data_IF_805249941878
#
_entry.id   IF_805249941878
#
_cell.length_a   1.000
_cell.length_b   1.000
_cell.length_c   1.000
_cell.angle_alpha   90.00
_cell.angle_beta   90.00
_cell.angle_gamma   90.00
#
_symmetry.space_group_name_H-M   'P 1'
#
loop_
_entity.id
_entity.type
_entity.pdbx_description
1 polymer ?
#
# COMPACT_ATOMS: atom_id res chain seq x y z
N UNK A 1 33.50 21.62 7.70
CA UNK A 1 32.71 20.68 8.42
C UNK A 1 31.92 21.50 9.48
N UNK A 2 32.83 22.37 10.30
CA UNK A 2 32.52 22.88 11.75
C UNK A 2 31.69 24.54 12.00
N UNK A 3 31.75 25.12 10.67
CA UNK A 3 31.15 26.18 10.24
C UNK A 3 29.38 26.37 10.62
N UNK A 4 29.04 24.93 9.79
CA UNK A 4 27.91 24.59 9.89
C UNK A 4 27.26 24.59 11.17
N UNK A 5 27.82 23.89 12.55
CA UNK A 5 27.48 23.29 13.77
C UNK A 5 27.19 24.47 14.68
N UNK A 6 28.11 26.13 13.95
CA UNK A 6 27.83 27.07 15.28
C UNK A 6 26.71 27.45 14.35
N UNK A 7 26.15 28.26 13.21
CA UNK A 7 24.46 29.07 13.35
C UNK A 7 23.61 27.64 13.80
N UNK A 8 23.84 26.68 13.35
CA UNK A 8 22.22 26.18 14.23
C UNK A 8 22.29 26.38 15.57
N UNK A 9 23.67 26.32 16.62
CA UNK A 9 22.82 26.82 17.82
C UNK A 9 22.97 27.97 18.27
N UNK A 10 23.70 28.70 17.41
CA UNK A 10 23.14 30.18 17.62
C UNK A 10 21.87 30.40 17.47
N UNK A 11 21.00 30.16 16.27
CA UNK A 11 20.14 29.97 15.89
C UNK A 11 19.08 29.41 17.20
N UNK A 12 19.63 28.43 17.87
CA UNK A 12 18.63 27.43 18.40
C UNK A 12 18.40 28.19 20.13
N UNK A 13 19.87 28.80 20.75
CA UNK A 13 20.05 30.19 21.84
C UNK A 13 19.00 30.81 21.45
N UNK A 14 19.12 32.29 20.15
CA UNK A 14 18.29 32.64 19.83
C UNK A 14 16.85 32.37 20.12
N UNK A 15 16.47 31.39 19.92
CA UNK A 15 15.05 30.68 20.13
C UNK A 15 14.92 30.54 21.70
N UNK A 16 15.80 30.20 22.35
CA UNK A 16 15.45 29.94 23.58
C UNK A 16 15.62 31.26 24.63
N UNK A 17 16.24 32.15 24.16
CA UNK A 17 16.61 33.34 24.77
C UNK A 17 15.19 33.99 24.40
N UNK A 18 14.58 34.12 23.36
CA UNK A 18 13.48 34.89 22.93
C UNK A 18 12.01 34.13 23.62
N UNK A 19 11.90 32.68 23.76
CA UNK A 19 11.18 31.99 24.90
C UNK A 19 11.34 32.18 26.27
N UNK A 20 12.43 32.49 26.66
CA UNK A 20 12.76 32.99 28.04
C UNK A 20 12.28 34.25 28.42
N UNK A 21 12.86 35.45 27.42
CA UNK A 21 12.54 36.76 27.58
C UNK A 21 10.69 37.04 27.64
N UNK A 22 9.83 36.21 26.61
CA UNK A 22 8.87 35.72 26.49
C UNK A 22 7.85 35.57 27.54
N UNK A 23 8.19 34.41 28.38
CA UNK A 23 8.25 33.76 29.61
C UNK A 23 8.22 35.22 30.83
N UNK A 24 9.10 35.57 30.77
CA UNK A 24 9.67 36.84 31.78
C UNK A 24 8.18 38.09 31.44
N UNK A 25 8.15 38.22 31.12
CA UNK A 25 6.68 39.13 30.48
C UNK A 25 5.35 38.57 30.95
N UNK A 26 5.52 37.49 31.09
CA UNK A 26 4.02 36.94 31.59
C UNK A 26 3.52 37.13 33.16
N UNK A 27 5.27 36.67 33.51
CA UNK A 27 4.87 36.82 35.19
C UNK A 27 4.90 38.09 36.04
N UNK A 28 5.34 39.51 34.74
CA UNK A 28 5.31 40.86 35.16
C UNK A 28 3.57 41.11 34.59
N UNK A 29 2.62 40.63 34.44
CA UNK A 29 1.64 41.19 34.02
C UNK A 29 0.60 40.97 34.89
N UNK A 30 -0.40 42.31 35.10
CA UNK A 30 -1.68 41.91 35.75
C UNK A 30 -2.13 40.37 35.84
N UNK A 31 -2.88 39.77 36.83
CA UNK A 31 -3.70 38.50 36.78
C UNK A 31 -4.45 38.33 36.27
N UNK A 32 -5.37 39.80 35.02
CA UNK A 32 -6.74 40.00 34.40
C UNK A 32 -5.60 39.59 33.07
N UNK A 33 -4.45 40.05 32.47
CA UNK A 33 -3.94 40.26 31.52
C UNK A 33 -3.13 38.61 31.20
N UNK A 34 -3.13 37.81 32.15
CA UNK A 34 -2.39 36.29 31.65
C UNK A 34 -3.99 35.46 31.03
N UNK A 35 -5.18 35.70 31.58
CA UNK A 35 -5.97 35.13 30.93
C UNK A 35 -6.04 36.22 29.65
N UNK A 36 -6.37 37.20 29.31
CA UNK A 36 -6.43 37.79 28.07
C UNK A 36 -5.37 37.07 27.19
N UNK A 37 -4.13 37.73 27.46
CA UNK A 37 -3.20 36.96 26.88
C UNK A 37 -3.17 35.42 25.91
N UNK A 38 -3.45 34.10 27.39
CA UNK A 38 -3.89 33.28 27.24
C UNK A 38 -5.24 33.22 25.80
N UNK A 39 -6.10 33.84 26.45
CA UNK A 39 -7.21 34.11 25.20
C UNK A 39 -6.78 34.51 23.78
N UNK A 40 -5.66 35.36 23.81
CA UNK A 40 -5.54 35.72 22.32
C UNK A 40 -4.72 35.10 21.61
N UNK A 41 -3.64 33.93 22.52
CA UNK A 41 -3.63 32.82 22.23
C UNK A 41 -4.45 32.02 21.35
N UNK A 42 -5.38 31.37 22.15
CA UNK A 42 -6.28 30.62 21.78
C UNK A 42 -7.14 30.83 20.26
N UNK A 43 -7.49 32.57 20.11
CA UNK A 43 -8.03 32.80 19.10
C UNK A 43 -7.09 32.59 17.74
N UNK A 44 -5.70 33.21 18.17
CA UNK A 44 -4.59 33.27 16.94
C UNK A 44 -4.02 31.94 16.44
N UNK A 45 -4.36 30.63 17.09
CA UNK A 45 -4.35 29.53 16.57
C UNK A 45 -5.84 28.62 16.20
N UNK A 46 -6.78 29.61 16.15
CA UNK A 46 -7.94 29.38 15.47
C UNK A 46 -8.12 29.84 14.06
N UNK A 47 -7.32 31.11 13.62
CA UNK A 47 -6.51 31.44 12.53
C UNK A 47 -6.37 30.95 11.28
N UNK A 48 -5.10 29.90 12.00
CA UNK A 48 -4.60 29.13 11.39
C UNK A 48 -5.31 27.83 10.89
N UNK A 49 -6.50 27.35 11.53
CA UNK A 49 -6.94 26.29 11.10
C UNK A 49 -8.62 26.69 10.49
N UNK A 50 -8.80 28.00 9.59
CA UNK A 50 -9.45 28.13 8.69
C UNK A 50 -9.19 27.33 7.46
N UNK A 51 -9.42 26.11 7.79
CA UNK A 51 -9.43 25.26 6.07
C UNK A 51 -10.63 24.65 5.72
N UNK A 52 -10.98 25.13 5.24
CA UNK A 52 -12.94 24.60 4.47
C UNK A 52 -12.21 22.83 3.71
N UNK A 53 -13.45 22.43 4.44
CA UNK A 53 -13.00 20.77 3.98
C UNK A 53 -14.14 19.98 3.13
N UNK A 54 -14.20 20.19 2.50
CA UNK A 54 -14.70 19.96 1.15
C UNK A 54 -15.71 18.65 1.12
N UNK A 55 -14.64 17.46 1.47
CA UNK A 55 -15.07 16.51 1.50
C UNK A 55 -16.30 16.27 2.32
N UNK A 56 -16.11 16.88 3.52
CA UNK A 56 -17.99 16.92 4.74
C UNK A 56 -18.72 17.33 3.94
N UNK A 57 -20.15 17.01 4.25
CA UNK A 57 -21.22 17.53 3.79
C UNK A 57 -21.25 18.78 4.54
N UNK A 58 -22.13 19.86 3.84
CA UNK A 58 -22.30 21.67 4.53
C UNK A 58 -22.57 21.18 6.25
N UNK A 59 -23.58 20.71 6.39
CA UNK A 59 -24.33 20.38 7.92
C UNK A 59 -23.22 19.97 8.69
N UNK A 60 -21.92 19.59 8.51
CA UNK A 60 -20.65 18.71 8.86
C UNK A 60 -19.90 19.83 9.14
N UNK A 61 -19.94 21.19 8.37
CA UNK A 61 -18.65 21.88 8.35
C UNK A 61 -18.73 22.07 9.91
N UNK A 62 -17.39 22.72 10.34
CA UNK A 62 -16.89 23.50 11.64
C UNK A 62 -17.13 24.54 12.23
N UNK A 63 -18.76 25.05 12.67
CA UNK A 63 -18.82 26.20 12.90
C UNK A 63 -17.96 27.08 13.64
N UNK A 64 -17.82 27.75 13.13
CA UNK A 64 -16.93 29.16 14.01
C UNK A 64 -17.00 29.42 15.23
N UNK A 65 -16.13 29.31 16.32
CA UNK A 65 -16.15 29.76 17.40
C UNK A 65 -17.02 30.88 17.73
N UNK A 66 -17.83 31.02 19.04
CA UNK A 66 -18.13 32.33 19.69
C UNK A 66 -16.50 32.86 20.02
N UNK A 67 -16.26 33.73 20.06
CA UNK A 67 -14.47 34.12 20.91
C UNK A 67 -14.84 34.64 22.18
N UNK A 68 -15.77 34.98 22.62
CA UNK A 68 -16.70 34.88 23.99
C UNK A 68 -16.57 33.78 24.91
N UNK A 69 -16.45 32.64 24.65
CA UNK A 69 -16.51 31.53 25.45
C UNK A 69 -15.85 30.65 25.12
N UNK A 70 -14.83 29.94 26.10
CA UNK A 70 -13.76 29.76 25.95
C UNK A 70 -14.38 27.89 25.53
N UNK A 71 -15.15 27.09 25.62
CA UNK A 71 -15.85 25.82 24.95
C UNK A 71 -16.14 25.65 23.82
N UNK A 72 -16.66 27.27 23.50
CA UNK A 72 -16.79 26.95 21.82
C UNK A 72 -15.52 27.34 20.99
N UNK A 73 -14.38 27.70 21.67
CA UNK A 73 -13.03 27.80 20.78
C UNK A 73 -12.76 25.83 20.92
N UNK A 74 -12.46 25.81 22.32
CA UNK A 74 -12.18 24.26 22.21
C UNK A 74 -13.28 23.40 21.26
N UNK A 75 -14.31 23.25 21.33
CA UNK A 75 -15.22 22.41 20.56
C UNK A 75 -15.27 22.37 18.97
N UNK A 76 -14.58 24.17 18.98
CA UNK A 76 -14.20 24.12 17.47
C UNK A 76 -12.78 23.54 16.99
N UNK A 77 -11.93 23.93 17.53
CA UNK A 77 -10.40 23.14 17.55
C UNK A 77 -10.70 21.61 17.20
N UNK A 78 -11.31 21.12 18.47
CA UNK A 78 -11.65 19.32 18.58
C UNK A 78 -12.45 18.88 16.82
N UNK A 79 -13.63 19.64 16.70
CA UNK A 79 -14.00 19.57 15.52
C UNK A 79 -13.37 19.72 14.19
N UNK A 80 -12.66 20.82 13.89
CA UNK A 80 -11.66 20.37 12.68
C UNK A 80 -10.33 19.46 12.73
N UNK A 81 -10.28 19.12 14.19
CA UNK A 81 -8.86 17.38 13.94
C UNK A 81 -9.79 16.79 13.51
N UNK A 82 -10.91 16.39 14.07
CA UNK A 82 -11.97 15.06 13.73
C UNK A 82 -12.09 15.47 12.06
N UNK A 83 -12.62 16.60 11.72
CA UNK A 83 -12.68 16.47 10.23
C UNK A 83 -11.29 16.22 9.43
N UNK A 84 -10.18 16.54 9.96
CA UNK A 84 -8.99 16.11 8.98
C UNK A 84 -8.63 14.62 9.06
N UNK A 85 -9.16 14.22 10.36
CA UNK A 85 -8.75 12.84 10.47
C UNK A 85 -9.88 12.09 9.69
N UNK A 86 -10.95 12.30 9.30
CA UNK A 86 -11.89 11.56 8.28
C UNK A 86 -11.51 11.88 6.57
N UNK A 87 -11.15 13.01 6.66
CA UNK A 87 -10.49 13.15 5.04
C UNK A 87 -9.54 11.93 5.46
N UNK A 88 -8.72 11.85 5.71
CA UNK A 88 -7.43 11.06 5.78
C UNK A 88 -8.04 9.90 5.54
N UNK A 89 -8.84 9.26 6.71
CA UNK A 89 -9.50 7.92 6.34
C UNK A 89 -10.22 7.63 5.43
N UNK A 90 -10.86 8.48 4.75
CA UNK A 90 -11.91 8.40 3.72
C UNK A 90 -10.86 7.89 2.32
N UNK A 91 -9.76 8.85 2.59
CA UNK A 91 -8.41 8.68 1.51
C UNK A 91 -7.91 7.26 1.46
N UNK A 92 -7.81 7.51 2.52
CA UNK A 92 -7.02 5.64 3.01
C UNK A 92 -7.77 4.25 2.10
N UNK A 93 -9.14 4.88 2.54
CA UNK A 93 -10.32 3.93 2.35
C UNK A 93 -10.36 3.60 0.69
N UNK A 94 -10.09 4.66 -0.21
CA UNK A 94 -10.33 4.80 -1.55
C UNK A 94 -9.09 4.07 -2.20
N UNK A 95 -7.69 4.16 -1.42
CA UNK A 95 -6.70 3.56 -1.94
C UNK A 95 -6.69 2.03 -1.83
N UNK A 96 -7.04 1.73 -0.45
CA UNK A 96 -7.70 0.62 -0.15
C UNK A 96 -8.05 -0.27 -1.59
N UNK A 97 -9.39 0.60 -1.95
CA UNK A 97 -10.59 -0.05 -2.35
C UNK A 97 -10.00 -0.29 -3.77
N UNK A 98 -8.91 0.71 -4.32
CA UNK A 98 -8.52 0.55 -5.72
C UNK A 98 -7.58 -0.72 -5.53
N UNK A 99 -6.29 -0.83 -4.66
CA UNK A 99 -5.64 -1.80 -4.53
C UNK A 99 -6.30 -3.24 -4.31
N UNK A 100 -7.52 -3.44 -3.62
CA UNK A 100 -8.53 -4.40 -3.51
C UNK A 100 -8.99 -5.04 -5.15
N UNK A 101 -9.02 -3.75 -5.60
CA UNK A 101 -9.81 -4.43 -7.38
C UNK A 101 -8.52 -4.73 -8.56
N UNK A 102 -7.73 -4.03 -8.21
CA UNK A 102 -6.29 -4.55 -9.04
C UNK A 102 -6.10 -6.04 -8.70
N UNK A 103 -6.01 -6.19 -6.93
CA UNK A 103 -5.48 -7.62 -6.99
C UNK A 103 -7.30 -8.86 -7.47
N UNK A 104 -8.18 -8.40 -7.32
CA UNK A 104 -8.82 -9.30 -7.86
C UNK A 104 -8.47 -9.41 -9.15
N UNK A 105 -8.31 -8.66 -9.95
CA UNK A 105 -8.29 -8.75 -11.49
C UNK A 105 -7.10 -9.68 -11.90
N UNK A 106 -5.71 -9.02 -11.40
CA UNK A 106 -4.57 -10.13 -11.03
C UNK A 106 -4.55 -12.04 -10.56
N UNK A 107 -5.91 -11.92 -9.89
CA UNK A 107 -6.71 -13.31 -9.70
C UNK A 107 -7.37 -13.85 -10.22
N UNK A 108 -8.09 -13.07 -11.23
CA UNK A 108 -8.94 -13.74 -12.14
C UNK A 108 -7.79 -14.03 -13.86
N UNK A 109 -6.85 -13.49 -14.05
CA UNK A 109 -5.64 -13.62 -14.67
C UNK A 109 -4.73 -14.79 -14.42
N UNK A 110 -4.65 -15.21 -12.91
CA UNK A 110 -3.88 -16.74 -12.70
C UNK A 110 -4.53 -17.40 -12.88
N UNK A 111 -5.97 -17.46 -12.28
CA UNK A 111 -7.06 -18.53 -12.46
C UNK A 111 -7.07 -18.80 -14.29
N UNK A 112 -7.48 -18.08 -15.38
CA UNK A 112 -7.25 -18.53 -16.61
C UNK A 112 -5.74 -18.92 -16.60
N UNK A 113 -4.42 -18.42 -16.13
CA UNK A 113 -3.55 -19.25 -16.56
C UNK A 113 -3.57 -21.39 -15.96
N UNK A 114 -3.89 -21.01 -14.71
CA UNK A 114 -4.14 -22.18 -14.03
C UNK A 114 -4.95 -23.19 -15.01
N UNK A 115 -6.08 -22.59 -15.46
CA UNK A 115 -6.41 -23.36 -16.38
C UNK A 115 -5.98 -23.94 -17.87
N UNK A 116 -5.05 -22.80 -18.44
CA UNK A 116 -4.21 -23.73 -19.21
C UNK A 116 -3.06 -24.56 -18.85
N UNK A 117 -2.68 -24.46 -17.95
CA UNK A 117 -1.71 -25.81 -17.33
C UNK A 117 -2.51 -26.87 -17.28
N UNK A 118 -3.69 -27.00 -16.62
CA UNK A 118 -4.18 -27.95 -16.50
C UNK A 118 -4.52 -28.77 -18.04
N UNK A 119 -4.74 -27.69 -18.98
CA UNK A 119 -4.87 -28.16 -20.31
C UNK A 119 -3.67 -29.04 -20.82
N UNK A 120 -2.67 -28.31 -21.14
CA UNK A 120 -1.35 -28.50 -21.07
C UNK A 120 -0.54 -29.70 -20.64
N UNK A 121 -1.41 -30.09 -19.03
CA UNK A 121 -1.01 -31.13 -18.73
C UNK A 121 -1.97 -32.90 -18.54
N UNK A 122 -3.22 -32.47 -19.10
CA UNK A 122 -3.78 -33.37 -19.83
C UNK A 122 -3.48 -33.44 -21.15
N UNK A 123 -2.73 -32.41 -22.63
CA UNK A 123 -2.37 -32.80 -23.45
C UNK A 123 -0.65 -33.21 -23.37
N UNK A 124 -0.04 -33.03 -22.65
CA UNK A 124 1.25 -33.59 -21.98
C UNK A 124 0.84 -35.24 -21.99
N UNK A 125 0.17 -35.61 -21.11
CA UNK A 125 -0.02 -36.96 -20.48
C UNK A 125 -0.40 -37.93 -21.46
N UNK A 126 -1.38 -37.20 -22.45
CA UNK A 126 -1.90 -37.77 -23.65
C UNK A 126 -0.76 -38.46 -24.75
N UNK A 127 0.32 -37.73 -24.60
CA UNK A 127 1.39 -37.58 -25.91
C UNK A 127 2.35 -38.58 -25.41
N UNK A 128 2.60 -38.16 -24.00
CA UNK A 128 3.56 -39.57 -22.91
C UNK A 128 2.99 -40.50 -23.21
N UNK A 129 1.26 -40.88 -23.26
CA UNK A 129 1.08 -42.44 -23.37
C UNK A 129 0.99 -42.53 -24.86
N UNK A 130 0.81 -42.11 -25.63
CA UNK A 130 0.70 -42.45 -27.30
C UNK A 130 2.31 -42.53 -27.59
N UNK A 131 3.51 -41.79 -27.34
CA UNK A 131 4.54 -42.19 -27.45
C UNK A 131 5.05 -43.17 -26.49
N UNK A 132 4.62 -43.77 -25.28
CA UNK A 132 5.29 -44.91 -24.78
C UNK A 132 4.73 -45.95 -25.86
N UNK A 133 3.58 -46.13 -26.23
CA UNK A 133 2.67 -46.96 -27.44
C UNK A 133 3.50 -47.41 -28.65
N UNK A 134 3.88 -46.32 -29.17
CA UNK A 134 4.80 -45.80 -30.33
C UNK A 134 6.36 -46.72 -30.04
N UNK A 135 6.51 -46.83 -29.08
CA UNK A 135 8.12 -47.19 -28.67
C UNK A 135 8.00 -48.42 -28.42
N UNK A 136 6.59 -48.98 -28.36
CA UNK A 136 6.56 -50.44 -27.83
C UNK A 136 6.55 -51.38 -29.10
N UNK A 137 5.17 -50.53 -30.08
CA UNK A 137 5.45 -51.10 -31.20
C UNK A 137 6.59 -51.33 -32.30
N UNK A 138 6.84 -49.89 -32.36
CA UNK A 138 8.33 -49.82 -32.62
C UNK A 138 9.49 -51.25 -32.29
N UNK A 139 9.53 -51.34 -30.68
CA UNK A 139 10.65 -52.09 -30.61
C UNK A 139 9.98 -53.34 -30.60
N UNK A 140 8.57 -53.99 -30.36
CA UNK A 140 8.09 -55.39 -31.68
C UNK A 140 8.40 -55.42 -32.70
N UNK A 141 8.19 -54.52 -33.92
CA UNK A 141 8.56 -54.48 -35.47
C UNK A 141 10.29 -55.10 -35.28
N UNK A 142 10.70 -54.53 -34.53
CA UNK A 142 12.23 -54.71 -34.95
C UNK A 142 13.05 -55.88 -34.49
N UNK A 143 11.91 -56.39 -33.41
CA UNK A 143 11.95 -58.05 -32.70
C UNK A 143 11.70 -59.17 -34.07
N UNK A 144 10.80 -58.39 -34.33
CA UNK A 144 9.80 -59.51 -35.48
C UNK A 144 10.77 -59.31 -36.83
N UNK A 145 11.58 -58.13 -37.58
CA UNK A 145 12.23 -58.79 -38.41
C UNK A 145 13.72 -58.89 -38.44
N UNK A 146 14.43 -58.98 -37.01
CA UNK A 146 15.44 -59.47 -36.64
C UNK A 146 15.30 -61.09 -36.52
N UNK A 147 13.92 -61.83 -36.23
CA UNK A 147 13.76 -63.21 -36.38
C UNK A 147 13.36 -63.42 -37.56
N UNK A 148 12.69 -62.35 -38.93
CA UNK A 148 13.15 -63.07 -40.14
C UNK A 148 13.94 -63.25 -41.00
N UNK A 149 15.34 -62.03 -40.45
CA UNK A 149 16.83 -62.03 -41.26
C UNK A 149 16.94 -63.03 -40.67
N UNK A 150 16.88 -63.59 -39.56
CA UNK A 150 17.85 -64.57 -38.58
C UNK A 150 17.40 -66.21 -39.47
N UNK A 151 15.91 -66.27 -40.04
CA UNK A 151 15.46 -67.44 -40.19
C UNK A 151 16.01 -67.69 -42.15
N UNK A 152 15.67 -66.51 -42.73
CA UNK A 152 16.59 -66.90 -43.83
C UNK A 152 17.97 -66.70 -44.35
N UNK A 153 18.44 -66.95 -42.95
CA UNK A 153 19.77 -66.62 -43.48
C UNK A 153 20.26 -68.54 -43.04
N UNK A 154 19.63 -69.21 -42.09
CA UNK A 154 19.30 -70.46 -41.54
C UNK A 154 18.79 -71.15 -42.90
N UNK A 155 17.35 -70.90 -43.63
CA UNK A 155 17.59 -71.75 -44.36
C UNK A 155 17.88 -71.40 -45.75
N UNK A 156 19.05 -70.60 -45.96
CA UNK A 156 20.22 -70.51 -46.71
C UNK A 156 21.34 -71.49 -46.69
N UNK A 157 21.96 -71.10 -45.42
CA UNK A 157 23.20 -72.23 -44.99
C UNK A 157 22.07 -73.68 -45.39
N UNK A 158 21.33 -73.88 -44.34
CA UNK A 158 21.10 -75.40 -44.55
C UNK A 158 20.64 -76.42 -45.69
N UNK A 159 20.98 -74.91 -47.16
CA UNK A 159 20.22 -75.60 -48.36
C UNK A 159 21.73 -75.47 -49.35
N UNK A 160 22.99 -75.31 -48.89
CA UNK A 160 24.38 -75.65 -49.40
C UNK A 160 25.06 -76.81 -48.83
#
# INVERSE_FOLDING_TARGET
>A
MEEKEIEEEESREGDERQLRESVVDIFKMPKWSITEFMWRKDVKDVGDLARTFPDLEQRLQPVPPCGSRRESVQVYKEHCRMAREFHQVKHEMSLLEDRKRKLLAELVEDEKVAVQIARLEEEFQRLAEENRNLVTVHNERAQQLERLCLSDRTSRDSSS
#
